data_IF_333938054970
#
_entry.id   IF_333938054970
#
_cell.length_a   1.000
_cell.length_b   1.000
_cell.length_c   1.000
_cell.angle_alpha   90.00
_cell.angle_beta   90.00
_cell.angle_gamma   90.00
#
_symmetry.space_group_name_H-M   'P 1'
#
loop_
_entity.id
_entity.type
_entity.pdbx_description
1 polymer ?
#
# COMPACT_ATOMS: atom_id res chain seq x y z
N UNK A 1 -17.51 -13.06 -23.12
CA UNK A 1 -17.33 -12.26 -21.86
C UNK A 1 -15.78 -11.55 -21.50
N UNK A 2 -15.27 -9.88 -22.38
CA UNK A 2 -14.55 -9.56 -22.32
C UNK A 2 -13.74 -9.11 -20.92
N UNK A 3 -12.99 -9.65 -20.08
CA UNK A 3 -12.89 -9.17 -19.09
C UNK A 3 -12.48 -7.85 -18.65
N UNK A 4 -13.29 -6.90 -17.66
CA UNK A 4 -12.81 -5.43 -17.49
C UNK A 4 -11.18 -5.54 -17.45
N UNK A 5 -10.43 -4.89 -17.81
CA UNK A 5 -8.74 -4.24 -17.73
C UNK A 5 -8.49 -3.65 -16.03
N UNK A 6 -7.83 -4.12 -15.62
CA UNK A 6 -7.42 -3.13 -14.50
C UNK A 6 -6.32 -2.88 -14.90
N UNK A 7 -6.25 -1.48 -14.05
CA UNK A 7 -5.23 -0.45 -14.54
C UNK A 7 -4.29 0.32 -13.40
N UNK A 8 -3.46 -0.08 -13.26
CA UNK A 8 -2.06 0.59 -12.30
C UNK A 8 -2.10 2.17 -12.22
N UNK A 9 -3.13 3.17 -11.43
CA UNK A 9 -2.67 4.40 -11.43
C UNK A 9 -1.11 5.06 -10.84
N UNK A 10 -0.14 4.96 -11.37
CA UNK A 10 1.35 5.30 -10.54
C UNK A 10 0.98 6.90 -9.87
N UNK A 11 1.25 6.92 -8.76
CA UNK A 11 1.20 8.28 -8.25
C UNK A 11 2.79 8.59 -7.74
N UNK A 12 2.87 9.72 -8.30
CA UNK A 12 4.12 10.88 -7.91
C UNK A 12 3.65 12.02 -7.59
N UNK A 13 4.90 12.95 -7.47
CA UNK A 13 4.72 13.79 -6.60
C UNK A 13 3.72 15.55 -7.16
N UNK A 14 3.68 14.84 -8.75
CA UNK A 14 3.31 15.96 -9.72
C UNK A 14 1.67 15.56 -9.76
N UNK A 15 1.38 14.53 -9.74
CA UNK A 15 0.05 13.86 -9.93
C UNK A 15 -0.65 13.42 -8.43
N UNK A 16 0.02 13.26 -7.50
CA UNK A 16 -0.73 12.76 -5.78
C UNK A 16 -1.81 13.60 -5.81
N UNK A 17 -1.91 14.76 -5.75
CA UNK A 17 -2.85 15.59 -5.30
C UNK A 17 -4.21 15.36 -6.00
N UNK A 18 -3.67 15.27 -6.99
CA UNK A 18 -5.27 15.25 -8.01
C UNK A 18 -5.74 13.58 -8.06
N UNK A 19 -5.09 12.74 -7.61
CA UNK A 19 -5.06 11.37 -7.33
C UNK A 19 -6.04 11.20 -6.29
N UNK A 20 -5.08 11.46 -4.72
CA UNK A 20 -5.62 12.05 -3.92
C UNK A 20 -7.20 12.08 -4.11
N UNK A 21 -7.26 13.23 -4.07
CA UNK A 21 -8.74 13.80 -4.54
C UNK A 21 -10.01 12.79 -5.22
N UNK A 22 -9.61 11.70 -6.09
CA UNK A 22 -10.21 10.83 -6.70
C UNK A 22 -10.57 9.88 -5.56
N UNK A 23 -8.90 9.18 -5.14
CA UNK A 23 -9.85 8.39 -4.36
C UNK A 23 -10.46 9.27 -2.59
N UNK A 24 -10.93 9.99 -2.82
CA UNK A 24 -11.23 10.79 -1.17
C UNK A 24 -12.77 10.34 -2.34
N UNK A 25 -13.22 10.93 -3.24
CA UNK A 25 -14.75 11.21 -3.51
C UNK A 25 -15.26 9.64 -3.90
N UNK A 26 -14.46 8.73 -4.10
CA UNK A 26 -14.79 7.39 -3.94
C UNK A 26 -14.83 6.30 -3.04
N UNK A 27 -14.54 7.16 -1.95
CA UNK A 27 -14.50 6.37 -0.37
C UNK A 27 -15.73 6.58 0.40
N UNK A 28 -16.78 7.15 -0.35
CA UNK A 28 -18.24 7.08 -0.15
C UNK A 28 -18.60 5.87 -0.26
N UNK A 29 -18.26 5.23 -1.70
CA UNK A 29 -18.92 4.09 -2.21
C UNK A 29 -18.17 2.89 -2.15
N UNK A 30 -16.41 2.60 -1.80
CA UNK A 30 -15.58 1.95 -1.68
C UNK A 30 -14.64 2.04 -0.71
N UNK A 31 -15.58 1.74 0.34
CA UNK A 31 -15.00 1.68 1.82
C UNK A 31 -14.60 0.61 2.13
N UNK A 32 -14.20 -0.43 1.42
CA UNK A 32 -12.58 -1.20 2.32
C UNK A 32 -11.58 -1.35 1.58
N UNK A 33 -10.34 -1.35 1.62
CA UNK A 33 -9.32 -0.35 2.09
C UNK A 33 -7.93 -1.89 2.12
N UNK A 34 -6.94 -1.95 1.14
CA UNK A 34 -6.65 -3.15 0.99
C UNK A 34 -4.98 -1.90 0.62
N UNK A 35 -4.09 -2.45 1.72
CA UNK A 35 -2.83 -1.88 1.39
C UNK A 35 -1.87 -2.88 1.52
N UNK A 36 -0.90 -2.42 0.71
CA UNK A 36 0.58 -3.38 0.51
C UNK A 36 1.92 -1.98 0.08
N UNK A 37 3.10 -2.88 1.24
CA UNK A 37 3.95 -2.13 1.09
C UNK A 37 5.01 -2.71 0.67
N UNK A 38 6.02 -1.71 0.50
CA UNK A 38 7.64 -2.50 0.33
C UNK A 38 8.58 -1.54 0.52
N UNK A 39 9.44 -2.36 1.29
CA UNK A 39 10.96 -1.89 1.91
C UNK A 39 12.00 -2.09 1.40
N UNK A 40 13.41 -1.84 1.20
CA UNK A 40 14.26 -2.05 0.80
C UNK A 40 15.09 -3.40 1.41
N UNK A 41 14.55 -3.97 2.34
CA UNK A 41 14.59 -5.32 3.27
C UNK A 41 14.28 -5.19 4.45
N UNK A 42 16.02 -5.84 5.26
CA UNK A 42 15.80 -5.68 6.56
C UNK A 42 16.98 -5.69 7.11
N UNK A 43 17.24 -4.65 7.90
CA UNK A 43 18.87 -4.33 8.63
C UNK A 43 18.93 -5.07 9.81
N UNK A 44 17.89 -4.53 10.80
CA UNK A 44 18.08 -5.41 12.62
C UNK A 44 17.32 -6.91 12.32
N UNK A 45 17.94 -7.67 12.47
CA UNK A 45 17.70 -9.16 12.57
C UNK A 45 17.85 -10.19 14.13
N UNK A 46 16.93 -10.96 14.62
CA UNK A 46 17.63 -11.64 15.63
C UNK A 46 18.50 -12.21 15.87
N UNK A 47 19.44 -12.34 16.72
CA UNK A 47 20.92 -12.67 17.14
C UNK A 47 20.77 -13.83 17.69
N UNK A 48 19.38 -14.24 17.99
CA UNK A 48 19.86 -15.43 18.96
C UNK A 48 18.52 -16.79 18.90
N UNK A 49 18.80 -18.24 19.17
CA UNK A 49 17.40 -18.85 19.29
C UNK A 49 16.36 -18.47 20.02
N UNK A 50 14.93 -18.43 19.70
CA UNK A 50 13.95 -17.97 20.21
C UNK A 50 13.65 -18.79 21.75
N UNK A 51 13.36 -17.71 22.78
CA UNK A 51 12.46 -17.84 23.88
C UNK A 51 10.88 -17.30 23.78
N UNK A 52 10.38 -18.68 22.97
CA UNK A 52 9.23 -18.46 22.51
C UNK A 52 8.51 -17.58 23.39
N UNK A 53 8.27 -17.74 24.76
CA UNK A 53 7.65 -16.82 25.60
C UNK A 53 7.24 -14.79 25.46
N UNK A 54 8.94 -14.59 24.68
CA UNK A 54 8.80 -13.05 24.53
C UNK A 54 8.90 -12.90 22.90
N UNK A 55 8.10 -13.42 21.85
CA UNK A 55 8.42 -13.62 20.74
C UNK A 55 7.25 -12.20 19.83
N UNK A 56 6.52 -11.97 20.85
CA UNK A 56 5.54 -10.64 20.42
C UNK A 56 6.00 -9.41 20.28
N UNK A 57 6.70 -9.30 21.46
CA UNK A 57 7.26 -7.92 21.75
C UNK A 57 8.80 -7.94 20.89
N UNK A 58 9.45 -8.81 21.09
CA UNK A 58 10.79 -8.46 20.33
C UNK A 58 10.57 -8.01 18.46
N UNK A 59 9.72 -8.88 18.28
CA UNK A 59 9.12 -9.00 16.53
C UNK A 59 9.01 -7.62 16.13
N UNK A 60 7.80 -7.14 17.06
CA UNK A 60 8.04 -5.93 16.92
C UNK A 60 8.81 -4.78 17.13
N UNK A 61 9.35 -4.94 17.93
CA UNK A 61 10.67 -3.95 18.25
C UNK A 61 11.43 -3.97 16.96
N UNK A 62 12.15 -5.59 16.66
CA UNK A 62 12.73 -5.64 15.40
C UNK A 62 11.71 -5.03 13.79
N UNK A 63 10.87 -5.01 14.13
CA UNK A 63 9.61 -4.66 12.85
C UNK A 63 9.84 -3.18 13.38
N UNK A 64 9.63 -2.64 14.25
CA UNK A 64 9.80 -0.95 14.45
C UNK A 64 10.68 -0.57 14.16
N UNK A 65 12.12 -1.35 14.51
CA UNK A 65 13.52 -0.27 14.35
C UNK A 65 13.77 -0.65 12.42
N UNK A 66 13.74 -1.40 11.83
CA UNK A 66 13.33 -1.62 10.71
C UNK A 66 12.69 -0.31 9.58
N UNK A 67 11.11 -0.28 10.37
CA UNK A 67 10.44 0.63 9.72
C UNK A 67 10.78 1.67 9.94
N UNK A 68 11.77 2.61 11.16
CA UNK A 68 12.19 3.65 11.60
C UNK A 68 13.32 3.80 10.43
N UNK A 69 14.07 2.89 9.84
CA UNK A 69 15.57 2.92 9.58
C UNK A 69 15.43 2.83 8.04
N UNK A 70 14.21 2.50 7.17
CA UNK A 70 14.47 1.93 6.01
C UNK A 70 13.18 3.07 5.35
N UNK A 71 13.63 4.04 4.13
CA UNK A 71 12.88 4.56 3.25
C UNK A 71 11.89 3.37 2.96
N UNK A 72 10.68 4.08 2.55
CA UNK A 72 9.58 2.94 1.57
C UNK A 72 10.00 3.34 0.08
N UNK A 73 9.45 2.14 -0.15
CA UNK A 73 9.93 1.82 -1.93
C UNK A 73 8.35 2.18 -2.38
N UNK A 74 7.66 1.15 -1.79
CA UNK A 74 6.37 1.87 -2.82
C UNK A 74 5.25 1.54 -1.91
N UNK A 75 4.30 1.82 -2.15
CA UNK A 75 2.49 1.62 -1.79
C UNK A 75 1.61 1.25 -2.67
N UNK A 76 0.79 0.01 -2.26
CA UNK A 76 -0.40 -0.06 -2.83
C UNK A 76 -1.47 -0.03 -2.62
N UNK A 77 -2.11 0.96 -3.42
CA UNK A 77 -3.60 0.86 -2.42
C UNK A 77 -4.80 0.73 -3.15
N UNK A 78 -5.67 -0.16 -3.05
CA UNK A 78 -6.75 -0.61 -3.84
C UNK A 78 -8.32 -0.68 -2.83
N UNK A 79 -8.94 0.19 -3.32
CA UNK A 79 -10.61 0.21 -3.00
C UNK A 79 -11.29 -0.44 -3.45
N UNK A 80 -12.24 -1.24 -2.75
CA UNK A 80 -13.23 -2.07 -3.25
C UNK A 80 -14.80 -1.38 -2.25
N UNK A 81 -15.50 -1.70 -3.18
CA UNK A 81 -17.01 -2.42 -2.05
C UNK A 81 -17.22 -3.50 -1.41
N UNK A 82 -18.63 -3.49 -0.86
CA UNK A 82 -18.60 -4.70 0.28
C UNK A 82 -18.74 -6.18 -1.13
N UNK A 83 -19.37 -6.26 -2.13
CA UNK A 83 -18.45 -7.37 -3.03
C UNK A 83 -17.57 -7.37 -3.49
N UNK A 84 -16.52 -6.11 -3.27
CA UNK A 84 -15.14 -7.09 -3.64
C UNK A 84 -15.29 -5.96 -5.06
N UNK A 85 -15.58 -5.14 -5.58
CA UNK A 85 -16.23 -4.45 -7.06
C UNK A 85 -15.02 -3.47 -6.42
N UNK A 86 -14.50 -3.41 -7.79
CA UNK A 86 -13.38 -1.73 -7.77
C UNK A 86 -13.81 -0.18 -8.24
N UNK A 87 -13.18 0.30 -8.41
CA UNK A 87 -13.71 1.98 -8.75
C UNK A 87 -13.31 1.74 -10.19
N UNK A 88 -14.71 1.76 -10.95
CA UNK A 88 -14.27 2.07 -12.30
C UNK A 88 -14.18 3.55 -12.97
N UNK A 89 -13.96 4.85 -12.41
CA UNK A 89 -13.79 5.81 -12.27
C UNK A 89 -14.77 6.72 -13.84
N UNK A 90 -16.26 5.97 -13.99
CA UNK A 90 -16.88 6.02 -15.09
C UNK A 90 -16.17 5.18 -16.74
N UNK A 91 -15.32 4.43 -16.42
CA UNK A 91 -14.75 3.92 -17.90
C UNK A 91 -15.26 2.50 -17.47
N UNK A 92 -14.95 1.18 -18.47
CA UNK A 92 -14.73 0.43 -18.97
C UNK A 92 -13.13 -0.07 -18.52
N UNK A 93 -12.49 0.17 -17.54
CA UNK A 93 -11.75 -0.11 -16.75
C UNK A 93 -11.90 -0.22 -15.25
N UNK A 94 -10.93 -1.00 -14.59
CA UNK A 94 -11.25 -0.44 -13.36
C UNK A 94 -9.79 -0.08 -12.74
N UNK A 95 -9.85 0.72 -11.49
CA UNK A 95 -7.97 1.17 -11.05
C UNK A 95 -7.96 1.09 -9.71
N UNK A 96 -6.60 1.15 -9.49
CA UNK A 96 -5.97 0.94 -8.30
C UNK A 96 -4.50 1.85 -8.26
N UNK A 97 -4.12 1.76 -7.48
CA UNK A 97 -3.36 3.20 -7.02
C UNK A 97 -1.64 2.49 -7.02
N UNK A 98 -0.92 3.05 -7.20
CA UNK A 98 0.68 2.58 -6.43
C UNK A 98 1.55 4.11 -6.41
N UNK A 99 1.66 4.13 -5.30
CA UNK A 99 2.57 5.11 -4.74
C UNK A 99 4.14 4.80 -4.78
N UNK A 100 5.07 5.93 -5.44
CA UNK A 100 6.35 5.08 -5.55
C UNK A 100 7.25 6.15 -5.23
N UNK A 101 7.60 5.93 -3.85
CA UNK A 101 8.38 6.93 -3.29
C UNK A 101 9.85 7.00 -4.22
N UNK A 102 10.10 7.70 -4.93
CA UNK A 102 11.34 8.57 -5.58
C UNK A 102 11.83 9.12 -4.89
N UNK A 103 13.49 9.31 -4.44
CA UNK A 103 13.82 9.97 -3.42
C UNK A 103 13.59 11.83 -3.82
N UNK A 104 12.61 12.59 -3.28
CA UNK A 104 13.20 13.90 -3.53
C UNK A 104 14.28 14.05 -3.03
N UNK A 105 15.01 14.36 -4.19
CA UNK A 105 16.72 15.00 -3.96
C UNK A 105 16.22 16.37 -3.04
#
# INVERSE_FOLDING_TARGET
>A
MEGKLIVVRKLYAYNLRADFSIIGQNLATYRFIAVDIEFPGTIFRSQKPYDIKKKGDKNYQLMKENVNSLKLIQLGLTLSDSSGKLPNLGTDSYFIWEFQSFEST
#
